data_IF_398370906572
#
_entry.id   IF_398370906572
#
_cell.length_a   1.000
_cell.length_b   1.000
_cell.length_c   1.000
_cell.angle_alpha   90.00
_cell.angle_beta   90.00
_cell.angle_gamma   90.00
#
_symmetry.space_group_name_H-M   'P 1'
#
loop_
_entity.id
_entity.type
_entity.pdbx_description
1 polymer ?
#
# COMPACT_ATOMS: atom_id res chain seq x y z
N UNK A 1 -31.56 24.48 0.73
CA UNK A 1 -30.51 23.77 1.24
C UNK A 1 -30.79 22.28 0.89
N UNK A 2 -30.66 21.30 0.20
CA UNK A 2 -31.38 20.08 -0.43
C UNK A 2 -30.73 19.09 0.28
N UNK A 3 -31.62 18.36 0.93
CA UNK A 3 -31.51 17.02 1.43
C UNK A 3 -30.06 16.53 1.48
N UNK A 4 -29.57 16.05 0.13
CA UNK A 4 -28.77 15.03 -0.34
C UNK A 4 -27.46 16.33 0.68
N UNK A 5 -27.23 17.29 0.09
CA UNK A 5 -26.42 18.16 0.85
C UNK A 5 -26.09 17.80 2.26
N UNK A 6 -27.04 18.15 3.07
CA UNK A 6 -26.75 17.74 4.41
C UNK A 6 -26.59 16.36 4.34
N UNK A 7 -26.79 14.84 3.96
CA UNK A 7 -26.40 14.21 4.20
C UNK A 7 -24.82 13.95 4.19
N UNK A 8 -24.77 14.56 2.65
CA UNK A 8 -23.08 14.61 2.47
C UNK A 8 -22.30 15.13 3.34
N UNK A 9 -23.08 15.97 4.59
CA UNK A 9 -21.68 16.89 4.94
C UNK A 9 -21.81 16.17 6.37
N UNK A 10 -22.87 15.38 6.61
CA UNK A 10 -22.71 14.21 7.61
C UNK A 10 -21.76 13.25 7.82
N UNK A 11 -21.85 12.26 6.31
CA UNK A 11 -21.20 12.01 6.15
C UNK A 11 -19.87 12.07 5.72
N UNK A 12 -19.30 13.16 5.38
CA UNK A 12 -18.34 13.67 5.59
C UNK A 12 -17.52 14.47 7.13
N UNK A 13 -18.38 14.34 8.14
CA UNK A 13 -17.85 14.75 9.10
C UNK A 13 -17.17 13.66 9.66
N UNK A 14 -16.24 14.08 10.93
CA UNK A 14 -15.29 13.05 11.24
C UNK A 14 -16.38 12.15 12.17
N UNK A 15 -17.51 12.65 12.97
CA UNK A 15 -18.30 11.53 13.92
C UNK A 15 -19.21 10.65 12.37
N UNK A 16 -19.51 11.29 11.50
CA UNK A 16 -19.74 10.81 10.33
C UNK A 16 -18.60 9.27 9.92
N UNK A 17 -17.74 9.86 9.40
CA UNK A 17 -16.38 8.64 9.81
C UNK A 17 -16.31 7.88 10.46
N UNK A 18 -16.39 8.15 11.48
CA UNK A 18 -16.05 7.42 12.98
C UNK A 18 -16.63 6.22 12.70
N UNK A 19 -18.39 6.48 12.61
CA UNK A 19 -19.22 5.96 13.06
C UNK A 19 -19.50 4.74 11.79
N UNK A 20 -19.36 5.33 10.06
CA UNK A 20 -18.82 4.05 8.93
C UNK A 20 -17.64 3.49 9.09
N UNK A 21 -16.60 3.68 9.73
CA UNK A 21 -15.51 3.28 9.84
C UNK A 21 -16.07 1.56 11.07
N UNK A 22 -16.37 2.34 12.13
CA UNK A 22 -16.68 1.14 13.43
C UNK A 22 -17.50 0.46 12.91
N UNK A 23 -18.46 0.27 11.78
CA UNK A 23 -19.45 -0.11 11.19
C UNK A 23 -18.64 -1.37 10.35
N UNK A 24 -17.68 -1.23 9.12
CA UNK A 24 -16.82 -1.45 7.94
C UNK A 24 -15.70 -2.31 8.48
N UNK A 25 -15.01 -1.75 8.81
CA UNK A 25 -13.58 -2.01 9.60
C UNK A 25 -13.63 -4.19 10.15
N UNK A 26 -14.74 -3.65 11.14
CA UNK A 26 -14.79 -5.28 11.60
C UNK A 26 -14.89 -6.40 10.46
N UNK A 27 -15.25 -6.21 9.54
CA UNK A 27 -15.57 -7.22 7.86
C UNK A 27 -14.59 -6.46 7.53
N UNK A 28 -13.95 -5.39 6.85
CA UNK A 28 -13.35 -5.10 5.92
C UNK A 28 -11.82 -5.74 6.17
N UNK A 29 -11.48 -5.54 7.48
CA UNK A 29 -10.26 -6.11 8.50
C UNK A 29 -10.04 -7.48 8.22
N UNK A 30 -11.00 -8.02 8.27
CA UNK A 30 -10.34 -10.06 8.60
C UNK A 30 -10.32 -10.29 7.20
N UNK A 31 -11.18 -9.74 6.18
CA UNK A 31 -11.31 -10.20 5.15
C UNK A 31 -10.09 -9.75 4.06
N UNK A 32 -9.72 -8.49 4.53
CA UNK A 32 -8.38 -7.84 3.65
C UNK A 32 -7.14 -8.91 4.67
N UNK A 33 -6.63 -9.07 5.65
CA UNK A 33 -5.70 -10.63 6.10
C UNK A 33 -6.36 -11.50 5.74
N UNK A 34 -7.36 -12.07 5.47
CA UNK A 34 -7.81 -13.39 5.21
C UNK A 34 -6.96 -13.66 3.39
N UNK A 35 -7.47 -12.78 2.53
CA UNK A 35 -7.17 -12.52 0.81
C UNK A 35 -5.82 -12.24 0.80
N UNK A 36 -5.22 -11.49 1.96
CA UNK A 36 -3.64 -11.31 2.21
C UNK A 36 -2.79 -12.59 1.99
N UNK A 37 -2.78 -13.13 3.27
CA UNK A 37 -2.45 -14.38 3.54
C UNK A 37 -2.85 -15.94 2.86
N UNK A 38 -3.94 -15.72 2.05
CA UNK A 38 -4.18 -16.36 0.88
C UNK A 38 -3.20 -16.22 0.10
N UNK A 39 -3.53 -14.82 -0.60
CA UNK A 39 -2.46 -14.59 -1.90
C UNK A 39 -1.26 -15.26 -1.46
N UNK A 40 -0.87 -14.59 -0.57
CA UNK A 40 0.71 -14.37 0.01
C UNK A 40 0.95 -15.79 -0.47
N UNK A 41 0.59 -17.04 0.36
CA UNK A 41 0.91 -18.43 0.79
C UNK A 41 0.61 -19.03 -0.80
N UNK A 42 -0.47 -18.97 -1.30
CA UNK A 42 -1.06 -19.51 -2.68
C UNK A 42 0.67 -18.81 -4.01
N UNK A 43 0.71 -17.60 -3.64
CA UNK A 43 1.89 -16.68 -4.40
C UNK A 43 3.58 -17.79 -4.32
N UNK A 44 3.85 -17.70 -2.93
CA UNK A 44 5.34 -18.61 -2.41
C UNK A 44 5.10 -20.02 -2.37
N UNK A 45 4.27 -20.75 -2.50
CA UNK A 45 3.71 -22.27 -2.01
C UNK A 45 3.42 -22.67 -3.28
N UNK A 46 2.33 -22.51 -3.66
CA UNK A 46 1.87 -23.33 -4.94
C UNK A 46 1.68 -22.45 -6.38
N UNK A 47 2.07 -21.21 -6.76
CA UNK A 47 2.63 -20.51 -8.02
C UNK A 47 3.20 -21.54 -8.51
N UNK A 48 3.39 -21.68 -9.87
CA UNK A 48 4.49 -22.42 -10.87
C UNK A 48 5.50 -21.89 -11.24
N UNK A 49 6.40 -22.47 -11.01
CA UNK A 49 8.19 -21.90 -11.14
C UNK A 49 8.43 -21.01 -12.50
N UNK A 50 8.60 -20.29 -12.65
CA UNK A 50 9.40 -19.67 -14.23
C UNK A 50 10.50 -20.95 -14.76
N UNK A 51 10.46 -20.27 -15.88
CA UNK A 51 11.67 -21.45 -16.66
C UNK A 51 12.47 -21.56 -16.69
N UNK A 52 13.05 -19.97 -16.11
CA UNK A 52 14.73 -19.12 -16.29
C UNK A 52 14.61 -19.22 -14.50
N UNK A 53 13.82 -18.17 -13.81
CA UNK A 53 14.03 -17.61 -12.57
C UNK A 53 14.11 -18.64 -11.18
N UNK A 54 13.24 -20.33 -11.74
CA UNK A 54 12.89 -21.42 -10.72
C UNK A 54 12.04 -20.59 -9.89
N UNK A 55 12.44 -21.06 -8.58
CA UNK A 55 11.41 -20.43 -7.57
C UNK A 55 11.59 -19.27 -7.19
N UNK A 56 13.17 -18.43 -7.73
CA UNK A 56 12.90 -17.20 -7.11
C UNK A 56 12.08 -16.31 -7.98
N UNK A 57 11.39 -16.33 -9.07
CA UNK A 57 10.32 -15.51 -9.92
C UNK A 57 9.18 -15.48 -8.24
N UNK A 58 8.98 -16.66 -7.66
CA UNK A 58 7.59 -16.29 -6.78
C UNK A 58 7.21 -15.21 -5.80
N UNK A 59 8.75 -14.34 -5.66
CA UNK A 59 8.80 -13.41 -4.99
C UNK A 59 8.21 -12.45 -5.22
N UNK A 60 7.97 -12.17 -6.85
CA UNK A 60 7.04 -11.45 -7.29
C UNK A 60 5.77 -11.08 -7.06
N UNK A 61 5.22 -11.80 -6.09
CA UNK A 61 4.04 -12.10 -5.36
C UNK A 61 3.82 -11.33 -4.46
N UNK A 62 4.76 -10.93 -3.54
CA UNK A 62 4.73 -9.49 -2.56
C UNK A 62 5.24 -8.67 -3.12
N UNK A 63 6.58 -8.47 -3.78
CA UNK A 63 7.61 -7.21 -3.97
C UNK A 63 6.75 -6.58 -5.24
N UNK A 64 5.88 -7.18 -6.13
CA UNK A 64 5.25 -6.19 -6.98
C UNK A 64 4.06 -5.58 -6.33
N UNK A 65 2.87 -6.40 -5.32
CA UNK A 65 2.49 -5.46 -4.60
C UNK A 65 2.99 -4.42 -3.65
N UNK A 66 3.84 -4.77 -2.68
CA UNK A 66 4.87 -3.95 -1.86
C UNK A 66 4.43 -2.71 -2.88
N UNK A 67 5.39 -3.09 -3.74
CA UNK A 67 5.98 -1.39 -4.53
C UNK A 67 4.80 -1.24 -5.27
N UNK A 68 3.86 -1.45 -5.71
CA UNK A 68 2.65 -0.35 -5.88
C UNK A 68 2.36 -0.24 -5.12
N UNK A 69 1.67 -0.81 -3.67
CA UNK A 69 1.45 0.10 -2.45
C UNK A 69 2.43 1.31 -2.30
N UNK A 70 3.49 1.08 -2.24
CA UNK A 70 4.21 2.04 -1.83
C UNK A 70 4.51 3.55 -2.62
N UNK A 71 4.49 2.98 -3.87
CA UNK A 71 4.00 4.12 -5.26
C UNK A 71 2.99 4.57 -5.27
N UNK A 72 1.92 3.76 -4.77
CA UNK A 72 0.19 4.89 -4.69
C UNK A 72 0.13 5.98 -3.29
N UNK A 73 0.85 5.21 -2.15
CA UNK A 73 1.00 6.26 -1.15
C UNK A 73 1.52 7.23 -1.22
N UNK A 74 2.45 7.06 -1.69
CA UNK A 74 3.78 8.38 -2.35
C UNK A 74 3.32 9.34 -2.61
N UNK A 75 2.15 8.71 -3.76
CA UNK A 75 1.37 9.51 -4.93
C UNK A 75 0.37 10.31 -3.85
N UNK A 76 -0.71 9.43 -3.03
CA UNK A 76 -1.53 10.43 -2.01
C UNK A 76 -0.88 11.07 -1.11
N UNK A 77 0.43 10.90 -0.53
CA UNK A 77 0.99 12.19 0.03
C UNK A 77 1.37 13.32 -0.30
N UNK A 78 2.14 13.48 -1.40
CA UNK A 78 2.13 14.56 -2.73
C UNK A 78 0.45 15.29 -2.58
N UNK A 79 -0.06 14.48 -3.49
CA UNK A 79 -1.93 14.88 -3.24
C UNK A 79 -2.22 15.69 -2.04
N UNK A 80 -1.85 15.06 -0.62
CA UNK A 80 -2.05 15.42 0.46
C UNK A 80 -1.64 16.86 0.48
N UNK A 81 -0.48 16.77 0.88
CA UNK A 81 0.72 17.96 0.53
C UNK A 81 0.75 19.06 0.01
N UNK A 82 0.30 18.99 -1.41
CA UNK A 82 -0.28 19.96 -2.48
C UNK A 82 -2.15 20.55 -1.73
N UNK A 83 -3.02 19.49 -1.15
CA UNK A 83 -3.97 20.47 -0.41
C UNK A 83 -4.11 20.73 0.95
N UNK A 84 -3.00 20.26 1.57
CA UNK A 84 -2.23 20.90 2.92
C UNK A 84 -1.88 22.62 2.30
N UNK A 85 -0.96 22.67 1.31
CA UNK A 85 -0.05 23.85 0.94
C UNK A 85 -1.33 24.85 0.76
N UNK A 86 -1.93 24.03 -0.36
CA UNK A 86 -3.34 25.22 -1.24
C UNK A 86 -4.34 25.80 -0.27
N UNK A 87 -5.01 25.04 0.40
CA UNK A 87 -6.01 24.80 1.11
C UNK A 87 -5.76 25.01 2.70
N UNK A 88 -4.97 25.29 3.39
CA UNK A 88 -4.51 24.59 4.60
C UNK A 88 -5.55 23.75 5.45
N UNK A 89 -5.47 22.83 4.91
CA UNK A 89 -6.55 21.90 4.82
C UNK A 89 -5.78 20.51 6.16
N UNK A 90 -6.43 20.69 7.63
CA UNK A 90 -5.82 20.11 8.52
C UNK A 90 -6.34 18.64 8.26
N UNK A 91 -7.72 18.28 7.54
CA UNK A 91 -7.92 16.13 7.06
C UNK A 91 -6.47 16.21 6.58
N UNK A 92 -6.44 17.04 5.15
CA UNK A 92 -5.09 16.61 4.65
C UNK A 92 -3.71 16.21 4.99
N UNK A 93 -3.71 16.94 6.02
CA UNK A 93 -2.25 16.48 7.20
C UNK A 93 -2.46 15.48 8.28
N UNK A 94 -3.69 15.33 8.65
CA UNK A 94 -4.20 14.03 9.50
C UNK A 94 -3.79 12.94 8.51
N UNK A 95 -4.60 13.18 6.90
CA UNK A 95 -4.10 11.77 6.19
C UNK A 95 -3.09 11.26 5.84
N UNK A 96 -2.16 12.40 5.69
CA UNK A 96 -0.51 12.56 5.26
C UNK A 96 -0.19 11.81 6.22
N UNK A 97 -0.16 12.26 7.88
CA UNK A 97 0.38 11.56 9.20
C UNK A 97 0.32 10.33 9.40
N UNK A 98 -1.16 9.90 9.09
CA UNK A 98 -1.39 8.22 8.90
C UNK A 98 -1.30 7.87 8.04
N UNK A 99 -0.92 7.83 6.76
CA UNK A 99 -0.65 7.47 5.90
C UNK A 99 0.98 7.06 5.31
N UNK A 100 1.71 8.05 6.19
CA UNK A 100 3.47 7.84 5.75
C UNK A 100 4.17 6.71 6.53
N UNK A 101 3.67 6.21 7.59
CA UNK A 101 4.43 4.83 8.64
C UNK A 101 3.53 3.93 7.19
N UNK A 102 2.53 3.40 6.92
CA UNK A 102 2.23 2.47 6.18
C UNK A 102 3.32 2.29 4.90
N UNK A 103 2.94 3.64 4.07
CA UNK A 103 3.98 3.82 2.79
C UNK A 103 5.62 3.46 3.01
N UNK A 104 6.17 3.97 4.21
CA UNK A 104 7.30 3.33 4.48
C UNK A 104 7.62 2.04 4.90
N UNK A 105 6.53 1.40 5.55
CA UNK A 105 6.37 -0.14 5.57
C UNK A 105 6.60 -0.74 4.69
N UNK A 106 5.60 -0.73 3.42
CA UNK A 106 5.67 -0.79 2.12
C UNK A 106 6.54 -0.69 1.25
N UNK A 107 7.34 0.23 1.55
CA UNK A 107 9.03 0.82 0.71
C UNK A 107 9.73 -0.38 1.31
N UNK A 108 9.99 -0.16 2.86
CA UNK A 108 10.84 -1.50 2.76
C UNK A 108 10.59 -2.73 2.96
N UNK A 109 9.44 -3.25 2.56
CA UNK A 109 8.86 -4.59 2.17
C UNK A 109 9.47 -4.65 0.58
N UNK A 110 9.15 -3.77 -0.15
CA UNK A 110 9.55 -3.52 -1.43
C UNK A 110 10.92 -3.63 -1.76
N UNK A 111 11.80 -3.11 -0.77
CA UNK A 111 13.28 -2.64 -1.05
C UNK A 111 13.82 -4.49 -0.60
N UNK A 112 13.86 -4.71 0.51
CA UNK A 112 13.82 -6.15 1.11
C UNK A 112 13.63 -7.16 -0.29
N UNK A 113 12.66 -7.48 -0.65
CA UNK A 113 11.77 -8.20 -1.42
C UNK A 113 12.72 -8.50 -2.60
N UNK A 114 13.16 -7.17 -3.18
CA UNK A 114 13.70 -6.96 -4.37
C UNK A 114 15.04 -7.48 -4.47
N UNK A 115 15.92 -6.45 -2.80
CA UNK A 115 17.30 -7.36 -2.54
C UNK A 115 17.37 -8.68 -2.77
N UNK A 116 16.45 -9.32 -2.27
CA UNK A 116 16.52 -11.00 -2.17
C UNK A 116 16.46 -11.51 -3.50
N UNK A 117 15.46 -11.33 -4.57
CA UNK A 117 15.12 -11.04 -5.92
C UNK A 117 16.66 -11.07 -6.89
N UNK A 118 17.24 -10.07 -6.35
CA UNK A 118 17.92 -9.12 -7.12
C UNK A 118 19.47 -10.17 -7.39
N UNK A 119 19.39 -11.24 -6.11
CA UNK A 119 20.78 -12.35 -5.86
C UNK A 119 20.77 -13.09 -6.68
N UNK A 120 20.16 -13.64 -7.20
CA UNK A 120 19.63 -15.47 -7.92
C UNK A 120 19.68 -14.31 -9.38
N UNK A 121 19.65 -13.20 -9.93
CA UNK A 121 18.93 -12.69 -10.92
C UNK A 121 20.28 -12.16 -11.64
N UNK A 122 20.91 -11.09 -10.37
CA UNK A 122 21.80 -10.32 -10.59
C UNK A 122 23.36 -10.81 -10.00
N UNK A 123 23.23 -11.91 -9.36
CA UNK A 123 24.45 -11.84 -8.66
C UNK A 123 24.71 -11.39 -7.43
N UNK A 124 23.87 -10.25 -6.98
CA UNK A 124 24.24 -9.15 -6.20
C UNK A 124 22.71 -9.10 -5.11
N UNK A 125 23.13 -8.53 -4.14
CA UNK A 125 21.55 -8.01 -3.25
C UNK A 125 21.68 -6.30 -3.87
N UNK A 126 22.61 -6.17 -4.23
CA UNK A 126 22.19 -4.65 -4.32
C UNK A 126 23.40 -4.00 -5.08
N UNK A 127 22.78 -2.97 -6.17
CA UNK A 127 24.02 -2.27 -7.46
C UNK A 127 23.65 -0.58 -6.87
N UNK A 128 24.55 -0.01 -6.98
CA UNK A 128 23.97 1.36 -7.30
C UNK A 128 24.12 1.96 -8.88
N UNK A 129 23.21 1.40 -9.34
CA UNK A 129 22.59 1.65 -10.74
C UNK A 129 21.15 2.37 -10.57
N UNK A 130 21.07 2.84 -12.31
CA UNK A 130 19.84 3.43 -12.35
C UNK A 130 18.27 3.08 -12.05
N UNK A 131 18.43 1.58 -11.93
CA UNK A 131 17.14 1.00 -11.39
C UNK A 131 16.82 0.37 -10.11
N UNK A 132 18.00 0.93 -9.45
CA UNK A 132 17.48 0.51 -7.74
C UNK A 132 18.40 1.85 -7.27
N UNK A 133 18.47 2.70 -7.52
CA UNK A 133 18.58 4.36 -7.39
C UNK A 133 17.94 5.27 -8.07
#
# INVERSE_FOLDING_TARGET
>A
MNFLHKRLQRAASPAGFERLSARVLPWLAPLAWALLALGTVWGLAFAPMDYQQKNSFRIIYVHVPAAMLSMSVYVMLAGAALVFFVWRSRIAAFFARAAAPYGALMTAVALATGAIWGKPTWGTFWTWDARLT
#
